data_IF_999493229930
#
_entry.id   IF_999493229930
#
_cell.length_a   1.000
_cell.length_b   1.000
_cell.length_c   1.000
_cell.angle_alpha   90.00
_cell.angle_beta   90.00
_cell.angle_gamma   90.00
#
_symmetry.space_group_name_H-M   'P 1'
#
loop_
_entity.id
_entity.type
_entity.pdbx_description
1 polymer ?
#
# COMPACT_ATOMS: atom_id res chain seq x y z
N UNK A 1 -10.77 -39.04 -20.06
CA UNK A 1 -11.47 -39.15 -21.16
C UNK A 1 -11.23 -38.42 -22.25
N UNK A 2 -11.15 -37.28 -22.69
CA UNK A 2 -11.02 -36.09 -23.30
C UNK A 2 -9.64 -36.13 -24.35
N UNK A 3 -8.54 -35.86 -23.29
CA UNK A 3 -6.89 -35.94 -23.85
C UNK A 3 -6.47 -36.76 -24.78
N UNK A 4 -7.08 -38.07 -24.66
CA UNK A 4 -6.87 -39.23 -25.54
C UNK A 4 -7.77 -39.07 -27.21
N UNK A 5 -8.56 -38.39 -26.94
CA UNK A 5 -9.46 -37.97 -28.49
C UNK A 5 -8.92 -37.12 -28.93
N UNK A 6 -8.72 -35.73 -28.62
CA UNK A 6 -8.29 -34.63 -29.19
C UNK A 6 -6.50 -34.83 -29.15
N UNK A 7 -5.82 -34.96 -28.07
CA UNK A 7 -4.24 -35.00 -28.18
C UNK A 7 -3.51 -36.18 -29.44
N UNK A 8 -2.68 -35.54 -29.61
CA UNK A 8 -1.86 -35.88 -30.65
C UNK A 8 -0.43 -36.86 -30.31
N UNK A 9 -0.48 -38.13 -30.73
CA UNK A 9 0.77 -38.66 -30.25
C UNK A 9 1.11 -39.06 -31.10
N UNK A 10 2.52 -39.33 -31.66
CA UNK A 10 3.02 -39.85 -32.88
C UNK A 10 2.87 -41.21 -33.54
N UNK A 11 2.82 -42.25 -31.97
CA UNK A 11 2.96 -43.47 -32.03
C UNK A 11 1.56 -43.92 -31.75
N UNK A 12 1.10 -44.11 -31.21
CA UNK A 12 -0.40 -44.00 -30.88
C UNK A 12 -1.61 -43.05 -31.42
N UNK A 13 -1.77 -42.09 -31.78
CA UNK A 13 -2.55 -41.76 -31.96
C UNK A 13 -2.27 -40.45 -33.00
N UNK A 14 -2.37 -40.16 -34.08
CA UNK A 14 -1.61 -39.51 -35.12
C UNK A 14 -2.29 -38.45 -35.88
N UNK A 15 -3.78 -39.21 -35.45
CA UNK A 15 -5.14 -38.09 -36.31
C UNK A 15 -5.75 -37.08 -35.21
N UNK A 16 -4.67 -37.12 -34.19
CA UNK A 16 -5.14 -35.98 -32.94
C UNK A 16 -5.08 -34.81 -33.71
N UNK A 17 -6.09 -33.86 -33.07
CA UNK A 17 -5.92 -32.63 -33.45
C UNK A 17 -5.49 -31.91 -32.97
N UNK A 18 -4.74 -31.46 -31.89
CA UNK A 18 -3.73 -30.88 -30.75
C UNK A 18 -2.84 -31.63 -30.22
N UNK A 19 -1.10 -30.85 -30.23
CA UNK A 19 -0.31 -31.80 -29.80
C UNK A 19 0.25 -31.21 -28.29
N UNK A 20 -0.98 -31.72 -27.39
CA UNK A 20 -1.01 -31.35 -25.97
C UNK A 20 0.60 -32.20 -25.22
N UNK A 21 0.71 -32.77 -25.61
CA UNK A 21 1.62 -33.85 -24.71
C UNK A 21 3.41 -34.11 -25.11
N UNK A 22 3.63 -33.89 -23.72
CA UNK A 22 5.57 -33.96 -23.76
C UNK A 22 5.89 -34.75 -23.01
N UNK A 23 6.58 -35.73 -23.39
CA UNK A 23 7.25 -36.91 -22.86
C UNK A 23 8.15 -36.54 -22.12
N UNK A 24 8.64 -37.33 -20.38
CA UNK A 24 9.56 -36.66 -19.45
C UNK A 24 10.17 -38.11 -19.15
N UNK A 25 11.37 -38.45 -18.59
CA UNK A 25 12.26 -37.39 -18.76
C UNK A 25 12.98 -36.80 -19.85
N UNK A 26 13.31 -35.80 -20.65
CA UNK A 26 14.41 -35.55 -21.12
C UNK A 26 15.65 -35.70 -21.28
N UNK A 27 16.55 -36.28 -22.64
CA UNK A 27 18.00 -36.59 -22.36
C UNK A 27 18.56 -35.33 -22.23
N UNK A 28 19.81 -35.45 -21.31
CA UNK A 28 20.49 -34.34 -20.77
C UNK A 28 20.95 -33.81 -21.88
N UNK A 29 21.34 -32.13 -22.06
CA UNK A 29 21.81 -31.59 -23.29
C UNK A 29 21.37 -32.01 -24.39
N UNK A 30 20.19 -32.58 -24.81
CA UNK A 30 19.40 -32.98 -25.82
C UNK A 30 18.21 -32.54 -25.82
N UNK A 31 17.05 -32.44 -27.00
CA UNK A 31 16.03 -31.75 -27.44
C UNK A 31 15.37 -32.73 -27.03
N UNK A 32 13.82 -32.73 -26.62
CA UNK A 32 13.14 -33.82 -25.87
C UNK A 32 12.82 -34.95 -27.32
N UNK A 33 12.29 -35.97 -27.14
CA UNK A 33 11.77 -36.83 -27.65
C UNK A 33 10.79 -36.33 -29.12
N UNK A 34 9.85 -35.45 -28.14
CA UNK A 34 8.72 -34.74 -29.39
C UNK A 34 8.77 -33.92 -29.93
N UNK A 35 10.39 -33.12 -29.85
CA UNK A 35 10.53 -32.39 -30.61
C UNK A 35 11.09 -32.20 -31.57
N UNK A 36 10.21 -32.74 -32.91
CA UNK A 36 10.82 -32.91 -34.33
C UNK A 36 11.28 -32.22 -35.11
N UNK A 37 11.13 -30.51 -34.84
CA UNK A 37 11.93 -29.69 -35.36
C UNK A 37 12.85 -28.57 -34.34
N UNK A 38 14.03 -28.91 -34.56
CA UNK A 38 14.76 -27.95 -33.83
C UNK A 38 15.26 -26.53 -34.08
N UNK A 39 14.42 -26.06 -35.10
CA UNK A 39 14.58 -24.52 -35.58
C UNK A 39 12.97 -23.98 -34.70
N UNK A 40 12.64 -25.07 -34.32
CA UNK A 40 11.15 -24.35 -33.24
C UNK A 40 11.29 -24.12 -31.81
N UNK A 41 12.18 -24.69 -31.21
CA UNK A 41 12.89 -24.51 -29.75
C UNK A 41 13.73 -23.94 -29.90
N UNK A 42 12.99 -22.94 -28.87
CA UNK A 42 13.80 -21.69 -28.25
C UNK A 42 15.23 -21.65 -27.91
N UNK A 43 16.54 -21.25 -28.47
CA UNK A 43 18.01 -21.61 -27.76
C UNK A 43 18.01 -21.62 -26.52
N UNK A 44 18.67 -22.81 -26.00
CA UNK A 44 19.18 -22.73 -24.44
C UNK A 44 17.77 -23.76 -23.64
N UNK A 45 16.82 -24.06 -24.16
CA UNK A 45 15.67 -24.91 -24.10
C UNK A 45 15.66 -26.27 -25.11
N UNK A 46 15.01 -27.13 -23.59
CA UNK A 46 14.95 -28.76 -24.40
C UNK A 46 13.65 -29.18 -25.04
N UNK A 47 12.44 -28.12 -24.40
CA UNK A 47 11.56 -28.00 -25.64
C UNK A 47 10.74 -26.68 -25.82
N UNK A 48 9.46 -26.84 -26.37
CA UNK A 48 9.19 -25.62 -26.17
C UNK A 48 7.58 -25.94 -27.02
N UNK A 49 6.99 -25.43 -25.64
CA UNK A 49 5.04 -25.66 -26.23
C UNK A 49 4.81 -24.32 -26.65
N UNK A 50 4.38 -23.66 -28.41
CA UNK A 50 3.36 -22.17 -28.04
C UNK A 50 1.99 -22.73 -28.50
N UNK A 51 1.54 -22.04 -27.71
CA UNK A 51 -0.03 -21.97 -27.34
C UNK A 51 -0.09 -21.46 -28.82
N UNK A 52 -1.42 -22.25 -29.36
CA UNK A 52 -1.90 -21.49 -30.80
C UNK A 52 -2.92 -20.84 -30.60
N UNK A 53 -4.06 -21.01 -29.71
CA UNK A 53 -4.88 -20.21 -29.13
C UNK A 53 -4.79 -19.21 -29.16
N UNK A 54 -4.38 -17.90 -29.74
CA UNK A 54 -4.08 -16.40 -29.27
C UNK A 54 -4.82 -15.40 -29.31
N UNK A 55 -6.36 -15.66 -29.31
CA UNK A 55 -7.03 -14.80 -29.87
C UNK A 55 -8.00 -14.03 -29.01
N UNK A 56 -8.18 -15.01 -27.26
CA UNK A 56 -8.22 -14.90 -26.23
C UNK A 56 -7.37 -15.18 -25.02
N UNK A 57 -7.10 -14.04 -23.66
CA UNK A 57 -6.62 -14.62 -22.74
C UNK A 57 -7.49 -15.65 -22.26
N UNK A 58 -6.27 -16.80 -21.75
CA UNK A 58 -6.76 -17.82 -21.02
C UNK A 58 -5.85 -18.38 -20.10
N UNK A 59 -5.82 -19.11 -19.06
CA UNK A 59 -5.56 -19.51 -17.99
C UNK A 59 -5.10 -21.00 -18.61
N UNK A 60 -3.60 -21.20 -18.67
CA UNK A 60 -3.48 -22.55 -19.09
C UNK A 60 -2.77 -23.30 -18.00
N UNK A 61 -2.76 -24.55 -17.33
CA UNK A 61 -2.32 -25.78 -16.52
C UNK A 61 -1.82 -26.53 -17.22
N UNK A 62 -0.59 -26.49 -16.05
CA UNK A 62 0.14 -27.40 -16.27
C UNK A 62 0.48 -29.07 -15.72
N UNK A 63 -0.19 -30.14 -16.13
CA UNK A 63 0.17 -31.30 -15.10
C UNK A 63 1.23 -31.89 -15.57
N UNK A 64 2.02 -32.55 -14.38
CA UNK A 64 3.30 -33.36 -14.61
C UNK A 64 2.56 -34.95 -14.31
N UNK A 65 2.64 -35.39 -14.89
CA UNK A 65 1.70 -36.95 -14.47
C UNK A 65 2.61 -38.47 -14.95
N UNK A 66 2.64 -39.12 -13.68
CA UNK A 66 3.96 -40.27 -14.04
C UNK A 66 2.68 -41.16 -14.52
N UNK A 67 3.11 -41.56 -15.96
CA UNK A 67 2.60 -42.57 -16.75
C UNK A 67 2.84 -43.08 -18.01
N UNK A 68 2.80 -44.16 -17.72
CA UNK A 68 3.24 -44.50 -19.22
C UNK A 68 2.69 -45.11 -20.50
N UNK A 69 2.63 -45.20 -21.58
CA UNK A 69 2.14 -45.83 -22.91
C UNK A 69 2.72 -47.41 -23.22
N UNK A 70 1.93 -47.89 -23.08
CA UNK A 70 2.42 -49.61 -23.35
C UNK A 70 2.17 -49.39 -24.83
N UNK A 71 2.83 -50.55 -25.53
CA UNK A 71 2.90 -51.11 -26.69
C UNK A 71 1.24 -51.07 -27.52
N UNK A 72 0.48 -51.49 -26.35
CA UNK A 72 -0.82 -51.51 -26.89
C UNK A 72 -1.32 -49.97 -27.09
N UNK A 73 -0.80 -48.86 -26.73
CA UNK A 73 -0.96 -47.32 -27.00
C UNK A 73 -1.82 -47.02 -25.30
N UNK A 74 -2.63 -47.62 -24.20
CA UNK A 74 -2.70 -47.94 -22.93
C UNK A 74 -1.94 -47.03 -21.67
N UNK A 75 -2.58 -46.41 -21.50
CA UNK A 75 -1.68 -45.25 -20.56
C UNK A 75 -1.52 -46.31 -19.30
N UNK A 76 -0.64 -46.84 -18.54
CA UNK A 76 -0.36 -47.08 -17.50
C UNK A 76 0.68 -46.72 -15.97
N UNK A 77 0.61 -46.72 -15.04
CA UNK A 77 1.24 -45.91 -13.98
C UNK A 77 2.91 -46.45 -14.12
N UNK A 78 3.33 -45.60 -13.69
CA UNK A 78 4.97 -45.70 -13.60
C UNK A 78 5.17 -46.50 -12.37
N UNK A 79 5.48 -47.64 -11.73
CA UNK A 79 5.08 -48.05 -10.23
C UNK A 79 6.60 -47.76 -9.99
N UNK A 80 7.68 -47.06 -10.33
CA UNK A 80 8.65 -46.83 -9.58
C UNK A 80 8.79 -45.27 -9.74
N UNK A 81 9.34 -44.98 -8.12
CA UNK A 81 9.57 -43.44 -8.38
C UNK A 81 10.30 -42.83 -8.79
N UNK A 82 10.13 -41.73 -9.98
CA UNK A 82 11.45 -41.52 -10.89
C UNK A 82 11.61 -39.99 -10.56
N UNK A 83 12.76 -39.60 -9.87
CA UNK A 83 13.12 -37.94 -9.83
C UNK A 83 13.30 -37.37 -11.01
N UNK A 84 12.83 -36.28 -11.55
CA UNK A 84 13.14 -35.29 -12.51
C UNK A 84 13.51 -33.45 -11.82
N UNK A 85 13.94 -33.20 -12.29
CA UNK A 85 14.22 -31.44 -11.84
C UNK A 85 14.25 -31.09 -13.44
N UNK A 86 13.17 -30.15 -13.51
CA UNK A 86 13.24 -28.97 -14.68
C UNK A 86 12.84 -27.79 -14.37
N UNK A 87 13.31 -27.15 -14.94
CA UNK A 87 13.11 -25.26 -15.22
C UNK A 87 12.25 -25.29 -16.52
N UNK A 88 11.06 -24.60 -16.04
CA UNK A 88 10.35 -24.44 -16.97
C UNK A 88 10.02 -22.38 -17.01
N UNK A 89 10.50 -22.08 -17.98
CA UNK A 89 10.15 -21.08 -18.23
C UNK A 89 8.87 -20.66 -18.85
N UNK A 90 7.51 -20.31 -18.41
CA UNK A 90 6.34 -19.82 -18.94
C UNK A 90 6.41 -18.37 -19.51
N UNK A 91 6.25 -17.74 -20.33
CA UNK A 91 6.02 -16.02 -20.89
C UNK A 91 5.15 -15.99 -22.11
N UNK A 92 4.55 -14.52 -21.94
CA UNK A 92 3.63 -14.55 -23.01
C UNK A 92 4.57 -13.77 -23.85
N UNK A 93 4.76 -14.19 -25.26
CA UNK A 93 4.72 -13.57 -26.48
C UNK A 93 5.98 -14.80 -26.85
N UNK A 94 6.49 -14.52 -28.26
CA UNK A 94 7.64 -14.67 -28.59
C UNK A 94 9.13 -13.90 -28.16
N UNK A 95 10.37 -14.49 -27.89
CA UNK A 95 11.47 -13.31 -28.08
C UNK A 95 12.18 -13.05 -28.69
N UNK A 96 12.07 -13.28 -29.77
CA UNK A 96 12.28 -12.87 -31.03
C UNK A 96 11.58 -11.95 -31.98
N UNK A 97 10.02 -11.51 -31.55
CA UNK A 97 9.72 -11.13 -32.26
C UNK A 97 9.21 -10.05 -32.47
N UNK A 98 8.92 -9.29 -33.59
CA UNK A 98 8.78 -7.53 -33.47
C UNK A 98 8.29 -6.86 -32.70
N UNK A 99 7.26 -7.56 -31.98
CA UNK A 99 6.47 -6.72 -30.91
C UNK A 99 6.77 -7.42 -30.39
N UNK A 100 7.84 -7.76 -29.69
CA UNK A 100 7.94 -8.13 -28.27
C UNK A 100 8.43 -6.79 -27.34
N UNK A 101 7.28 -6.80 -25.96
CA UNK A 101 7.51 -6.16 -25.19
C UNK A 101 8.19 -6.49 -23.82
N UNK A 102 9.19 -6.44 -23.33
CA UNK A 102 10.10 -6.63 -22.17
C UNK A 102 9.41 -6.62 -21.23
N UNK A 103 8.27 -5.22 -20.92
CA UNK A 103 7.33 -4.94 -19.64
C UNK A 103 5.98 -5.89 -19.82
N UNK A 104 5.92 -6.83 -20.61
CA UNK A 104 4.73 -8.26 -20.41
C UNK A 104 4.95 -8.86 -20.93
N UNK A 105 6.02 -9.70 -21.02
CA UNK A 105 6.74 -10.85 -21.60
C UNK A 105 6.87 -11.75 -20.08
N UNK A 106 7.03 -11.68 -19.18
CA UNK A 106 6.99 -12.48 -18.12
C UNK A 106 5.66 -11.91 -17.18
N UNK A 107 4.66 -11.30 -17.58
CA UNK A 107 3.79 -10.83 -16.59
C UNK A 107 2.67 -11.95 -17.27
N UNK A 108 1.55 -12.43 -16.59
CA UNK A 108 0.86 -13.38 -16.76
C UNK A 108 -0.17 -12.30 -17.46
N UNK A 109 -1.27 -12.42 -18.34
CA UNK A 109 -2.24 -11.39 -19.00
C UNK A 109 -3.09 -10.76 -17.66
N UNK A 110 -3.60 -11.07 -16.76
CA UNK A 110 -3.71 -10.07 -15.32
C UNK A 110 -3.38 -9.38 -14.61
N UNK A 111 -1.94 -9.68 -14.77
CA UNK A 111 -0.82 -8.71 -14.33
C UNK A 111 0.06 -7.98 -15.38
N UNK A 112 -0.54 -7.85 -16.74
CA UNK A 112 0.27 -6.90 -17.78
C UNK A 112 0.29 -5.19 -17.48
N UNK A 113 0.29 -4.54 -17.86
CA UNK A 113 -0.07 -3.21 -17.44
C UNK A 113 0.61 -2.62 -15.70
N UNK A 114 0.66 -3.34 -15.15
CA UNK A 114 0.90 -2.89 -13.20
C UNK A 114 1.46 -1.73 -13.15
N UNK A 115 2.85 -2.19 -14.39
CA UNK A 115 4.39 -1.61 -13.84
C UNK A 115 3.86 0.01 -13.98
N UNK A 116 2.97 0.53 -15.08
CA UNK A 116 2.87 1.07 -15.43
C UNK A 116 1.79 2.01 -14.47
N UNK A 117 0.66 1.46 -14.02
CA UNK A 117 0.07 2.15 -12.81
C UNK A 117 0.61 2.50 -11.59
N UNK A 118 1.69 1.29 -11.14
CA UNK A 118 2.85 1.79 -9.92
C UNK A 118 3.48 3.48 -10.57
N UNK A 119 4.12 3.02 -11.82
CA UNK A 119 4.91 4.08 -12.05
C UNK A 119 4.35 5.79 -12.03
N UNK A 120 3.04 5.69 -12.65
CA UNK A 120 2.56 6.52 -12.23
C UNK A 120 2.06 7.14 -11.21
N UNK A 121 1.71 6.15 -9.75
CA UNK A 121 1.37 6.18 -8.72
C UNK A 121 2.86 7.22 -8.45
N UNK A 122 4.21 6.38 -8.38
CA UNK A 122 5.00 7.17 -7.96
C UNK A 122 5.52 8.24 -8.36
N UNK A 123 5.38 8.50 -9.73
CA UNK A 123 5.24 9.81 -10.15
C UNK A 123 4.49 10.62 -9.39
N UNK A 124 3.35 10.36 -9.07
CA UNK A 124 2.54 11.93 -7.94
C UNK A 124 2.77 11.96 -7.08
N UNK A 125 3.15 10.75 -6.35
CA UNK A 125 3.55 10.47 -4.99
C UNK A 125 4.90 11.24 -4.84
N UNK A 126 5.53 10.52 -5.64
CA UNK A 126 7.55 11.29 -5.44
C UNK A 126 7.84 13.53 -6.30
N UNK A 127 6.81 13.37 -7.21
CA UNK A 127 7.11 14.51 -7.50
C UNK A 127 6.20 15.52 -6.93
N UNK A 128 4.84 15.27 -6.94
CA UNK A 128 3.54 16.18 -6.48
C UNK A 128 3.22 16.24 -4.97
N UNK A 129 2.70 15.16 -4.28
CA UNK A 129 2.49 14.97 -2.58
C UNK A 129 3.46 14.66 -1.57
N UNK A 130 4.01 14.22 -2.24
CA UNK A 130 5.72 13.44 -0.78
C UNK A 130 6.03 15.87 -0.70
N UNK A 131 6.35 16.08 -1.62
CA UNK A 131 7.51 17.10 -1.62
C UNK A 131 6.18 18.74 -1.21
N UNK A 132 4.95 18.44 -1.57
CA UNK A 132 4.47 19.51 -1.23
C UNK A 132 4.05 19.47 0.68
N UNK A 133 3.67 17.89 0.94
CA UNK A 133 3.80 18.01 2.28
C UNK A 133 5.08 18.22 2.81
N UNK A 134 6.00 17.84 2.50
CA UNK A 134 7.30 17.99 2.71
C UNK A 134 7.34 19.51 3.75
N UNK A 135 7.05 20.33 2.35
CA UNK A 135 7.36 21.88 2.38
C UNK A 135 6.40 22.34 3.55
N UNK A 136 5.15 21.89 3.62
CA UNK A 136 4.10 21.96 4.06
C UNK A 136 4.67 22.05 5.80
N UNK A 137 5.05 20.58 5.99
CA UNK A 137 5.77 20.40 7.76
C UNK A 137 6.76 20.85 7.97
N UNK A 138 7.66 21.40 7.03
CA UNK A 138 8.49 21.87 7.45
C UNK A 138 7.76 24.16 8.20
N UNK A 139 6.90 24.05 7.41
CA UNK A 139 6.57 25.73 7.73
C UNK A 139 5.91 25.59 9.11
N UNK A 140 4.54 24.61 8.54
CA UNK A 140 3.34 24.19 10.28
C UNK A 140 4.11 23.69 11.67
N UNK A 141 5.37 23.34 11.44
CA UNK A 141 5.61 22.25 12.47
C UNK A 141 4.59 22.02 13.82
N UNK A 142 3.50 21.14 12.50
CA UNK A 142 2.27 20.95 13.38
C UNK A 142 1.87 19.15 13.33
N UNK A 143 1.87 18.91 14.56
CA UNK A 143 1.96 17.08 15.01
C UNK A 143 0.87 16.06 13.38
N UNK A 144 -0.18 17.06 13.02
CA UNK A 144 -0.50 16.48 12.22
C UNK A 144 -0.29 16.24 11.02
N UNK A 145 0.32 17.53 10.50
CA UNK A 145 0.91 17.69 9.16
C UNK A 145 2.20 16.79 9.16
N UNK A 146 2.85 16.51 10.13
CA UNK A 146 3.87 15.78 10.49
C UNK A 146 3.50 13.99 10.40
N UNK A 147 2.17 13.79 10.80
CA UNK A 147 1.65 12.52 11.34
C UNK A 147 1.50 12.08 9.56
N UNK A 148 0.59 13.08 8.86
CA UNK A 148 0.27 12.61 7.38
C UNK A 148 1.42 12.93 6.52
N UNK A 149 2.43 13.84 6.21
CA UNK A 149 3.60 13.39 5.65
C UNK A 149 4.20 12.27 5.67
N UNK A 150 4.29 11.54 7.37
CA UNK A 150 5.11 10.23 7.67
C UNK A 150 4.10 9.39 6.87
N UNK A 151 2.76 9.36 6.31
CA UNK A 151 1.82 8.09 6.04
C UNK A 151 2.68 8.38 4.63
N UNK A 152 1.95 9.51 3.94
CA UNK A 152 2.88 9.90 2.35
C UNK A 152 4.66 8.91 2.38
N UNK A 153 4.82 9.44 2.88
CA UNK A 153 6.30 9.05 2.87
C UNK A 153 6.85 7.44 2.65
N UNK A 154 5.77 6.91 3.66
CA UNK A 154 5.72 5.81 3.88
C UNK A 154 5.01 5.21 2.21
N UNK A 155 3.85 5.52 2.19
CA UNK A 155 3.08 5.29 0.71
C UNK A 155 4.11 5.65 -0.51
N UNK A 156 4.55 6.56 -0.32
CA UNK A 156 5.92 5.82 -1.63
C UNK A 156 7.37 5.34 -1.18
N UNK A 157 7.50 4.81 0.07
CA UNK A 157 8.58 3.79 -0.06
C UNK A 157 8.05 2.74 -0.28
N UNK A 158 6.45 2.17 -0.08
CA UNK A 158 5.86 1.04 -0.62
C UNK A 158 5.49 0.58 -2.00
N UNK A 159 5.48 2.13 -2.45
CA UNK A 159 5.33 2.09 -3.76
C UNK A 159 6.72 1.96 -4.35
N UNK A 160 7.95 2.62 -4.10
CA UNK A 160 9.03 2.28 -4.84
C UNK A 160 9.89 0.80 -4.85
N UNK A 161 9.33 0.01 -3.59
CA UNK A 161 9.98 -1.28 -3.52
C UNK A 161 8.88 -2.27 -4.01
N UNK A 162 7.89 -2.16 -4.17
CA UNK A 162 6.76 -2.89 -5.13
C UNK A 162 6.84 -2.90 -6.51
N UNK A 163 7.62 -0.87 -7.50
CA UNK A 163 7.79 -0.99 -8.34
C UNK A 163 9.29 -1.31 -8.49
N UNK A 164 10.30 -1.63 -7.79
CA UNK A 164 11.53 -2.20 -7.68
C UNK A 164 11.07 -3.57 -8.00
N UNK A 165 10.49 -4.78 -7.48
CA UNK A 165 10.28 -6.03 -7.57
C UNK A 165 9.54 -6.29 -9.32
N UNK A 166 8.33 -5.43 -9.31
CA UNK A 166 7.54 -5.62 -10.66
C UNK A 166 8.62 -5.10 -11.83
N UNK A 167 9.69 -4.41 -11.73
CA UNK A 167 10.26 -4.41 -13.03
C UNK A 167 11.43 -5.27 -13.07
N UNK A 168 12.09 -5.57 -11.64
CA UNK A 168 12.85 -6.96 -11.98
C UNK A 168 12.04 -8.30 -12.41
N UNK A 169 10.85 -8.45 -12.01
CA UNK A 169 10.03 -9.55 -12.39
C UNK A 169 10.40 -9.67 -14.30
N UNK A 170 10.19 -8.48 -14.47
CA UNK A 170 9.58 -7.62 -15.61
C UNK A 170 10.70 -8.48 -16.92
N UNK A 171 12.07 -8.64 -16.32
CA UNK A 171 13.35 -8.78 -16.81
C UNK A 171 13.90 -10.14 -16.81
N UNK A 172 13.39 -10.70 -15.66
CA UNK A 172 14.35 -12.01 -15.04
C UNK A 172 12.61 -13.45 -15.20
N UNK A 173 11.33 -13.02 -14.80
CA UNK A 173 10.53 -13.55 -14.57
C UNK A 173 10.58 -14.56 -12.78
N UNK A 174 11.29 -13.82 -12.06
CA UNK A 174 11.10 -14.59 -10.64
C UNK A 174 11.14 -13.37 -9.82
N UNK A 175 11.59 -11.99 -10.23
CA UNK A 175 11.58 -10.97 -9.17
C UNK A 175 12.44 -11.07 -7.98
N UNK A 176 11.66 -10.22 -7.14
CA UNK A 176 12.09 -10.41 -5.52
C UNK A 176 10.98 -10.77 -4.07
N UNK A 177 11.01 -12.02 -3.76
CA UNK A 177 9.94 -11.79 -3.14
C UNK A 177 10.00 -10.96 -1.87
N UNK A 178 11.13 -11.36 -1.08
CA UNK A 178 11.58 -10.24 -0.48
C UNK A 178 11.10 -8.78 -0.02
N UNK A 179 11.78 -8.10 -1.31
CA UNK A 179 11.37 -6.97 -2.08
C UNK A 179 9.82 -6.46 -1.62
N UNK A 180 8.82 -7.40 -2.39
CA UNK A 180 7.84 -7.07 -2.15
C UNK A 180 6.93 -7.40 -1.11
N UNK A 181 7.32 -8.38 -0.49
CA UNK A 181 6.86 -8.11 1.07
C UNK A 181 7.10 -7.17 1.99
N UNK A 182 8.24 -6.49 1.75
CA UNK A 182 8.33 -4.82 2.29
C UNK A 182 7.72 -3.83 1.72
N UNK A 183 7.78 -4.12 0.51
CA UNK A 183 6.85 -2.78 -0.17
C UNK A 183 5.38 -2.78 0.33
N UNK A 184 4.81 -4.32 0.07
CA UNK A 184 3.10 -4.57 0.97
C UNK A 184 3.16 -4.10 2.30
N UNK A 185 4.76 -4.73 3.52
CA UNK A 185 4.45 -3.79 4.52
C UNK A 185 4.13 -2.45 4.51
N UNK A 186 4.94 -1.58 3.71
CA UNK A 186 5.14 -0.20 3.99
C UNK A 186 3.95 0.29 4.06
N UNK A 187 2.97 -0.22 2.69
CA UNK A 187 1.64 -0.11 2.39
C UNK A 187 0.34 -0.52 3.09
N UNK A 188 0.48 -1.10 3.90
CA UNK A 188 -0.25 -2.05 4.73
C UNK A 188 0.13 -0.84 6.47
N UNK A 189 1.37 -0.27 6.66
CA UNK A 189 1.62 0.58 7.73
C UNK A 189 1.33 1.95 7.37
N UNK A 190 1.16 2.38 5.58
CA UNK A 190 0.82 3.60 5.50
C UNK A 190 -0.74 3.79 5.15
N UNK A 191 -1.62 2.98 5.26
CA UNK A 191 -3.34 2.70 5.29
C UNK A 191 -3.57 2.26 6.63
N UNK A 192 -2.61 1.98 7.61
CA UNK A 192 -3.32 2.12 8.97
C UNK A 192 -2.91 3.50 9.63
N UNK A 193 -1.57 4.10 9.10
CA UNK A 193 -1.12 5.15 9.98
C UNK A 193 -2.32 6.33 9.54
N UNK A 194 -2.87 6.27 7.65
CA UNK A 194 -3.66 7.60 7.55
C UNK A 194 -5.61 7.09 8.31
N UNK A 195 -5.53 6.12 8.26
CA UNK A 195 -6.86 5.68 9.15
C UNK A 195 -6.86 5.96 10.51
N UNK A 196 -5.76 5.92 10.88
CA UNK A 196 -5.33 6.66 12.51
C UNK A 196 -5.24 7.95 12.44
N UNK A 197 -5.15 8.82 11.45
CA UNK A 197 -5.18 10.13 11.52
C UNK A 197 -6.69 10.76 11.02
N UNK A 198 -7.70 10.19 10.12
CA UNK A 198 -8.23 10.47 10.04
C UNK A 198 -9.39 10.38 11.20
N UNK A 199 -9.36 9.22 12.14
CA UNK A 199 -10.01 9.52 13.52
C UNK A 199 -9.32 10.52 14.59
N UNK A 200 -8.17 10.64 14.60
CA UNK A 200 -7.96 11.78 15.44
C UNK A 200 -8.69 13.35 14.72
N UNK A 201 -8.25 12.93 13.90
CA UNK A 201 -9.44 14.10 12.76
C UNK A 201 -10.61 14.63 13.28
N UNK A 202 -11.03 13.54 13.48
CA UNK A 202 -12.82 13.27 13.42
C UNK A 202 -13.11 13.42 14.69
N UNK A 203 -12.08 12.99 15.85
CA UNK A 203 -12.06 13.18 17.12
C UNK A 203 -12.02 14.91 17.28
N UNK A 204 -11.36 15.91 16.49
CA UNK A 204 -11.18 16.61 16.64
C UNK A 204 -9.70 17.30 17.29
N UNK A 205 -8.68 15.96 17.43
CA UNK A 205 -7.59 15.91 17.89
C UNK A 205 -6.06 17.38 17.05
N UNK A 206 -5.94 18.19 17.84
CA UNK A 206 -5.08 19.76 17.21
C UNK A 206 -5.71 20.28 16.34
N UNK A 207 -7.39 20.60 16.51
CA UNK A 207 -7.96 21.49 15.68
C UNK A 207 -8.89 22.24 16.23
N UNK A 208 -9.71 21.59 17.48
CA UNK A 208 -10.58 21.59 18.60
C UNK A 208 -10.11 21.30 19.88
N UNK A 209 -9.55 20.14 20.18
CA UNK A 209 -8.71 19.98 21.85
C UNK A 209 -7.37 19.29 21.30
N UNK A 210 -6.50 20.10 22.49
CA UNK A 210 -5.21 19.50 22.43
C UNK A 210 -4.90 18.27 23.02
N UNK A 211 -6.10 18.08 24.04
CA UNK A 211 -6.17 16.83 25.19
C UNK A 211 -7.13 15.81 24.60
N UNK A 212 -6.57 14.46 24.17
CA UNK A 212 -7.41 13.44 23.79
C UNK A 212 -7.93 13.14 24.57
N UNK A 213 -9.39 12.37 24.94
CA UNK A 213 -10.01 11.71 26.03
C UNK A 213 -9.84 10.28 25.92
N UNK A 214 -9.07 9.36 26.55
CA UNK A 214 -8.94 8.04 26.21
C UNK A 214 -7.84 7.51 25.26
N UNK A 215 -6.93 8.75 25.03
CA UNK A 215 -5.77 8.72 23.99
C UNK A 215 -5.07 7.01 24.19
N UNK A 216 -4.96 6.43 25.48
CA UNK A 216 -4.39 5.03 25.51
C UNK A 216 -5.35 3.88 24.82
N UNK A 217 -6.82 4.48 24.55
CA UNK A 217 -7.56 3.00 23.93
C UNK A 217 -7.54 3.30 22.76
N UNK A 218 -7.50 4.27 22.15
CA UNK A 218 -7.17 5.04 20.73
C UNK A 218 -6.47 4.07 20.14
N UNK A 219 -5.06 4.32 20.48
CA UNK A 219 -3.92 3.90 20.20
C UNK A 219 -3.52 2.35 20.39
N UNK A 220 -4.16 1.94 21.35
CA UNK A 220 -3.97 0.07 21.48
C UNK A 220 -5.06 -0.29 20.75
N UNK A 221 -6.47 0.61 20.28
CA UNK A 221 -7.41 -0.47 19.39
C UNK A 221 -6.55 0.11 17.57
N UNK A 222 -6.19 0.83 17.75
CA UNK A 222 -5.34 1.05 16.40
C UNK A 222 -4.08 -0.04 16.10
N UNK A 223 -3.59 0.19 17.21
CA UNK A 223 -2.16 -1.09 16.97
C UNK A 223 -2.68 -2.53 17.61
N UNK A 224 -3.79 -2.94 17.90
CA UNK A 224 -4.59 -4.19 17.61
C UNK A 224 -4.86 -4.62 16.46
N UNK A 225 -6.06 -3.42 15.51
CA UNK A 225 -5.93 -3.30 14.48
C UNK A 225 -4.90 -3.50 13.34
N UNK A 226 -3.90 -3.11 13.23
CA UNK A 226 -2.88 -3.07 12.50
C UNK A 226 -1.72 -4.64 12.57
N UNK A 227 -1.89 -5.12 14.11
CA UNK A 227 -1.71 -6.27 14.20
C UNK A 227 -2.64 -7.00 13.91
N UNK A 228 -3.45 -7.62 14.02
CA UNK A 228 -4.72 -8.26 13.07
C UNK A 228 -4.52 -8.23 11.64
N UNK A 229 -4.41 -7.19 11.19
CA UNK A 229 -4.80 -6.91 9.58
C UNK A 229 -3.20 -7.32 9.14
N UNK A 230 -2.39 -7.05 9.86
CA UNK A 230 -0.72 -7.76 9.23
C UNK A 230 -0.80 -9.47 9.49
N UNK A 231 -1.71 -9.96 10.41
CA UNK A 231 -1.95 -11.29 10.21
C UNK A 231 -2.53 -12.00 9.72
N UNK A 232 -3.59 -11.03 8.86
CA UNK A 232 -4.36 -11.54 8.05
C UNK A 232 -3.73 -11.50 6.74
N UNK A 233 -2.92 -10.85 6.12
CA UNK A 233 -2.14 -10.85 5.18
C UNK A 233 -1.04 -11.91 5.45
N UNK A 234 -0.11 -12.13 6.54
CA UNK A 234 0.59 -13.38 6.26
C UNK A 234 -0.16 -14.78 6.27
N UNK A 235 -1.77 -14.64 6.79
CA UNK A 235 -2.19 -15.92 6.41
C UNK A 235 -2.62 -15.99 4.84
N UNK A 236 -2.91 -14.94 4.65
CA UNK A 236 -3.09 -14.95 2.85
C UNK A 236 -1.91 -15.27 2.45
N UNK A 237 -1.25 -14.66 2.38
CA UNK A 237 0.14 -15.46 1.87
C UNK A 237 0.76 -16.66 1.94
N UNK A 238 0.42 -17.49 3.27
CA UNK A 238 0.56 -19.11 3.42
C UNK A 238 -0.07 -19.87 3.45
N UNK A 239 -1.41 -19.77 2.97
CA UNK A 239 -2.65 -20.48 3.04
C UNK A 239 -3.40 -20.56 1.50
N UNK A 240 -3.40 -19.11 1.10
CA UNK A 240 -3.76 -19.30 -0.60
C UNK A 240 -2.82 -19.64 -1.68
N UNK A 241 -3.08 -21.06 -1.86
CA UNK A 241 -2.20 -21.51 -2.86
C UNK A 241 -1.88 -20.66 -4.43
N UNK A 242 -1.05 -20.14 -4.70
CA UNK A 242 -1.06 -19.46 -6.19
C UNK A 242 -1.61 -19.80 -7.40
N UNK A 243 -2.28 -21.57 -7.25
CA UNK A 243 -3.23 -22.05 -8.77
C UNK A 243 -4.28 -21.74 -8.44
N UNK A 244 -5.28 -21.87 -7.09
CA UNK A 244 -6.62 -21.30 -6.92
C UNK A 244 -6.72 -19.84 -7.34
N UNK A 245 -7.04 -19.68 -7.94
CA UNK A 245 -8.11 -17.96 -8.96
C UNK A 245 -8.63 -17.27 -7.65
N UNK A 246 -8.21 -17.02 -6.51
CA UNK A 246 -8.95 -16.63 -5.66
C UNK A 246 -8.49 -15.54 -5.24
N UNK A 247 -9.07 -14.32 -5.33
CA UNK A 247 -8.59 -12.99 -4.69
C UNK A 247 -8.92 -12.85 -3.09
N UNK A 248 -8.09 -12.47 -2.41
CA UNK A 248 -8.20 -11.76 -1.38
C UNK A 248 -9.70 -11.64 -0.44
N UNK A 249 -10.14 -10.84 -1.05
CA UNK A 249 -11.95 -10.63 -1.14
C UNK A 249 -12.76 -11.92 -1.04
N UNK A 250 -12.56 -12.63 -1.69
CA UNK A 250 -13.17 -13.91 -1.54
C UNK A 250 -12.95 -15.00 -0.50
N UNK A 251 -11.86 -14.65 0.26
CA UNK A 251 -11.58 -15.38 1.39
C UNK A 251 -12.50 -14.86 2.90
N UNK A 252 -12.14 -15.35 3.58
CA UNK A 252 -12.73 -15.49 4.83
C UNK A 252 -11.96 -13.95 5.85
N UNK A 253 -10.96 -14.05 5.51
CA UNK A 253 -9.71 -12.67 5.86
C UNK A 253 -10.39 -11.31 5.27
N UNK A 254 -10.14 -11.63 4.14
CA UNK A 254 -10.69 -10.26 3.58
C UNK A 254 -12.18 -10.04 3.43
N UNK A 255 -13.33 -10.73 4.23
CA UNK A 255 -14.22 -10.22 4.49
C UNK A 255 -14.40 -9.84 5.82
N UNK A 256 -13.25 -10.14 6.96
CA UNK A 256 -13.29 -9.61 8.04
C UNK A 256 -12.43 -8.14 7.63
N UNK A 257 -11.61 -8.36 7.00
CA UNK A 257 -10.95 -6.94 6.74
C UNK A 257 -12.12 -6.02 6.39
N UNK A 258 -12.71 -6.34 5.35
CA UNK A 258 -13.74 -5.47 4.96
C UNK A 258 -14.99 -4.94 6.43
N UNK A 259 -15.25 -6.09 7.03
CA UNK A 259 -16.24 -5.96 8.20
C UNK A 259 -15.16 -5.20 8.98
N UNK A 260 -14.35 -4.97 9.13
CA UNK A 260 -13.76 -4.15 10.37
C UNK A 260 -13.48 -2.73 9.57
N UNK A 261 -13.08 -2.55 8.68
CA UNK A 261 -13.22 -0.86 8.18
C UNK A 261 -14.57 -0.37 8.11
N UNK A 262 -15.57 -1.28 7.86
CA UNK A 262 -17.12 -0.91 8.13
C UNK A 262 -17.67 -0.56 9.34
N UNK A 263 -16.67 -1.04 10.31
CA UNK A 263 -16.87 -0.48 11.78
C UNK A 263 -16.10 0.71 12.18
N UNK A 264 -14.61 0.68 11.50
CA UNK A 264 -14.12 1.59 11.87
C UNK A 264 -14.75 2.96 11.49
N UNK A 265 -15.12 3.03 10.44
CA UNK A 265 -16.04 4.15 9.41
C UNK A 265 -17.39 4.47 10.61
N UNK A 266 -18.15 3.48 10.89
CA UNK A 266 -19.33 4.08 11.82
C UNK A 266 -18.73 4.32 13.28
N UNK A 267 -17.25 4.23 13.71
CA UNK A 267 -16.73 4.37 14.45
C UNK A 267 -16.54 6.40 14.31
N UNK A 268 -15.65 6.75 13.29
CA UNK A 268 -15.14 7.49 12.75
C UNK A 268 -16.48 8.18 12.52
N UNK A 269 -17.61 8.24 12.12
CA UNK A 269 -18.92 8.76 11.99
C UNK A 269 -19.94 9.46 13.02
N UNK A 270 -19.52 8.57 14.22
CA UNK A 270 -19.77 9.00 15.69
C UNK A 270 -19.10 9.97 16.14
N UNK A 271 -17.47 9.34 15.93
CA UNK A 271 -16.88 10.58 16.83
C UNK A 271 -17.06 11.94 15.91
N UNK A 272 -17.14 12.28 14.34
CA UNK A 272 -17.05 13.36 13.51
C UNK A 272 -18.28 13.73 14.28
N UNK A 273 -19.53 13.76 14.24
CA UNK A 273 -20.77 13.74 14.15
C UNK A 273 -21.03 14.55 16.10
N UNK A 274 -19.95 13.52 17.19
CA UNK A 274 -19.82 14.50 18.16
C UNK A 274 -19.13 15.89 18.44
N UNK A 275 -17.72 15.54 17.64
CA UNK A 275 -17.37 16.96 16.91
C UNK A 275 -18.22 17.93 16.78
N UNK A 276 -18.95 17.74 15.88
CA UNK A 276 -19.74 19.06 14.85
C UNK A 276 -21.17 19.30 16.30
N UNK A 277 -21.08 18.48 16.88
CA UNK A 277 -22.15 19.22 17.27
C UNK A 277 -21.95 19.58 18.89
N UNK A 278 -20.60 19.54 18.59
CA UNK A 278 -19.82 20.20 20.36
C UNK A 278 -19.65 21.66 19.96
N UNK A 279 -18.75 21.84 18.35
CA UNK A 279 -18.61 22.85 17.97
C UNK A 279 -19.13 24.05 17.27
N UNK A 280 -19.23 25.41 17.67
CA UNK A 280 -20.26 26.40 17.44
C UNK A 280 -19.69 27.13 16.03
N UNK A 281 -18.58 27.48 15.90
CA UNK A 281 -18.06 28.04 14.77
C UNK A 281 -18.35 27.23 13.07
N UNK A 282 -19.13 28.32 12.74
CA UNK A 282 -19.64 27.66 11.19
C UNK A 282 -18.59 27.54 9.91
N UNK A 283 -16.90 27.88 10.49
CA UNK A 283 -16.39 27.63 9.23
C UNK A 283 -15.65 26.33 9.86
N UNK A 284 -15.62 25.87 11.03
CA UNK A 284 -14.79 24.79 11.67
C UNK A 284 -15.80 23.56 11.01
N UNK A 285 -17.05 24.19 10.82
CA UNK A 285 -17.98 22.83 10.41
C UNK A 285 -18.33 22.40 9.59
N UNK A 286 -18.04 23.55 8.20
CA UNK A 286 -17.71 23.82 6.72
C UNK A 286 -16.84 22.35 6.60
N UNK A 287 -15.77 22.41 7.43
CA UNK A 287 -14.17 22.27 7.64
C UNK A 287 -14.56 20.11 8.04
N UNK A 288 -15.38 20.25 8.74
CA UNK A 288 -15.76 18.60 9.29
C UNK A 288 -16.71 18.54 8.16
N UNK A 289 -17.53 19.14 7.71
CA UNK A 289 -18.45 18.67 6.64
C UNK A 289 -17.95 17.86 5.24
N UNK A 290 -16.59 18.94 4.86
CA UNK A 290 -15.81 18.07 3.93
C UNK A 290 -15.48 17.05 3.94
N UNK A 291 -14.42 17.13 5.45
CA UNK A 291 -13.64 16.25 5.82
C UNK A 291 -14.51 15.25 5.61
N UNK A 292 -15.02 14.83 6.36
CA UNK A 292 -16.40 14.21 6.44
C UNK A 292 -16.50 12.99 5.04
N UNK A 293 -17.11 13.79 4.39
CA UNK A 293 -17.60 13.50 3.27
C UNK A 293 -16.39 13.03 2.35
N UNK A 294 -15.28 13.57 2.07
CA UNK A 294 -14.18 13.14 1.39
C UNK A 294 -13.35 11.48 2.02
N UNK A 295 -13.22 11.53 3.61
CA UNK A 295 -13.05 10.23 4.02
C UNK A 295 -14.34 9.21 4.38
N UNK A 296 -15.43 9.59 3.78
CA UNK A 296 -16.38 8.30 3.81
C UNK A 296 -15.99 7.97 2.13
N UNK A 297 -15.67 8.30 1.23
CA UNK A 297 -15.41 7.92 0.27
C UNK A 297 -14.08 6.83 -0.05
N UNK A 298 -13.18 7.21 0.73
CA UNK A 298 -12.18 6.49 0.69
C UNK A 298 -12.54 5.18 1.79
N UNK A 299 -13.67 5.34 2.82
CA UNK A 299 -13.70 4.36 3.63
C UNK A 299 -14.80 3.29 2.71
N UNK A 300 -15.56 3.74 2.17
CA UNK A 300 -16.59 2.76 1.28
C UNK A 300 -16.21 2.42 0.14
N UNK A 301 -15.27 3.14 -0.85
CA UNK A 301 -14.58 1.88 -2.42
C UNK A 301 -14.24 1.23 -1.79
N UNK A 302 -13.50 0.64 -0.75
CA UNK A 302 -12.74 -0.98 -0.59
C UNK A 302 -14.49 -1.97 -0.50
N UNK A 303 -15.49 -1.88 0.43
CA UNK A 303 -16.05 -2.48 -0.17
C UNK A 303 -16.98 -2.80 -1.04
N UNK A 304 -17.21 -1.31 -1.77
CA UNK A 304 -17.78 -1.49 -3.08
C UNK A 304 -17.26 -2.21 -3.94
N UNK A 305 -15.73 -1.86 -4.07
CA UNK A 305 -15.10 -2.03 -5.08
C UNK A 305 -14.77 -3.67 -5.17
N UNK A 306 -14.78 -4.33 -4.01
CA UNK A 306 -14.83 -5.91 -3.57
C UNK A 306 -15.75 -6.88 -4.29
N UNK A 307 -17.43 -5.77 -3.67
CA UNK A 307 -18.19 -6.52 -4.20
C UNK A 307 -18.79 -6.79 -5.39
N UNK A 308 -18.07 -5.64 -6.20
CA UNK A 308 -17.62 -5.74 -7.77
C UNK A 308 -17.34 -6.53 -8.09
N UNK A 309 -15.63 -6.76 -7.37
CA UNK A 309 -14.80 -7.73 -8.43
C UNK A 309 -15.53 -8.80 -8.11
N UNK A 310 -16.81 -9.20 -7.49
CA UNK A 310 -16.68 -10.70 -7.28
C UNK A 310 -17.42 -11.20 -8.78
N UNK A 311 -18.10 -9.38 -9.24
CA UNK A 311 -18.94 -10.07 -11.06
C UNK A 311 -17.91 -10.30 -12.21
N UNK A 312 -16.57 -9.54 -11.66
CA UNK A 312 -15.51 -9.61 -12.44
C UNK A 312 -14.45 -10.66 -12.99
N UNK A 313 -14.84 -11.63 -14.20
CA UNK A 313 -13.37 -12.29 -14.36
C UNK A 313 -11.92 -12.21 -13.18
N UNK A 314 -11.43 -13.27 -13.26
CA UNK A 314 -10.12 -13.51 -12.89
C UNK A 314 -9.33 -12.74 -13.55
N UNK A 315 -9.32 -12.42 -15.21
CA UNK A 315 -8.32 -12.04 -16.35
C UNK A 315 -8.03 -10.39 -15.29
N UNK A 316 -8.97 -10.29 -15.43
CA UNK A 316 -9.21 -8.16 -15.37
C UNK A 316 -9.43 -7.82 -13.71
N UNK A 317 -9.53 -8.80 -13.08
CA UNK A 317 -10.22 -8.78 -11.58
C UNK A 317 -8.74 -7.60 -10.44
N UNK A 318 -7.92 -8.42 -11.02
CA UNK A 318 -6.69 -7.98 -9.95
C UNK A 318 -5.97 -6.40 -10.38
N UNK A 319 -6.17 -6.08 -11.65
CA UNK A 319 -5.92 -5.07 -12.17
C UNK A 319 -7.17 -3.85 -11.96
N UNK A 320 -8.32 -4.37 -11.84
CA UNK A 320 -9.67 -3.60 -11.44
C UNK A 320 -9.39 -3.15 -10.19
N UNK A 321 -9.13 -3.99 -9.36
CA UNK A 321 -8.78 -4.11 -7.70
C UNK A 321 -7.57 -3.15 -7.44
N UNK A 322 -6.64 -3.04 -8.01
CA UNK A 322 -5.00 -2.44 -8.07
C UNK A 322 -5.46 -0.90 -8.56
N UNK A 323 -6.29 -0.58 -9.38
CA UNK A 323 -6.42 0.86 -10.38
C UNK A 323 -7.25 1.36 -9.32
N UNK A 324 -8.28 0.81 -8.82
CA UNK A 324 -9.37 1.74 -7.72
C UNK A 324 -8.76 2.10 -6.31
N UNK A 325 -8.29 1.01 -5.57
CA UNK A 325 -7.49 1.00 -4.83
C UNK A 325 -6.30 2.31 -4.72
N UNK A 326 -5.67 2.56 -5.76
CA UNK A 326 -4.58 3.75 -5.93
C UNK A 326 -5.16 4.47 -6.17
N UNK A 327 -6.55 4.74 -6.73
CA UNK A 327 -6.93 5.72 -7.04
C UNK A 327 -8.04 6.71 -5.94
N UNK A 328 -8.66 5.49 -5.16
CA UNK A 328 -8.90 6.24 -3.97
C UNK A 328 -8.05 6.59 -3.27
N UNK A 329 -6.73 5.78 -2.46
CA UNK A 329 -6.10 5.96 -1.97
C UNK A 329 -5.46 7.63 -2.46
N UNK A 330 -4.93 7.83 -3.80
CA UNK A 330 -4.89 9.15 -4.21
C UNK A 330 -5.42 10.41 -4.51
N UNK A 331 -6.67 10.09 -4.48
CA UNK A 331 -7.72 10.89 -4.10
C UNK A 331 -7.64 11.46 -2.82
N UNK A 332 -7.35 10.60 -1.80
CA UNK A 332 -8.21 10.78 -0.56
C UNK A 332 -6.82 11.68 0.00
N UNK A 333 -5.43 10.92 -0.08
CA UNK A 333 -4.11 11.93 0.04
C UNK A 333 -4.33 13.17 -0.03
N UNK A 334 -4.60 13.45 -1.89
CA UNK A 334 -4.58 14.59 -2.70
C UNK A 334 -5.86 15.87 -2.12
N UNK A 335 -6.49 15.17 -1.44
CA UNK A 335 -7.99 15.75 -0.69
C UNK A 335 -7.47 16.32 0.60
N UNK A 336 -6.52 15.21 1.31
CA UNK A 336 -5.94 15.85 2.32
C UNK A 336 -4.66 16.60 2.75
N UNK A 337 -4.13 16.71 1.18
CA UNK A 337 -2.93 17.31 1.34
C UNK A 337 -3.31 19.03 0.63
N UNK A 338 -4.52 18.78 0.76
CA UNK A 338 -5.08 20.77 0.20
C UNK A 338 -5.36 20.73 1.20
N UNK A 339 -6.47 20.13 2.52
CA UNK A 339 -7.16 20.50 3.24
C UNK A 339 -5.92 20.72 3.93
N UNK A 340 -5.10 20.39 4.49
CA UNK A 340 -3.91 20.64 5.44
C UNK A 340 -2.55 21.68 5.26
N UNK A 341 -3.24 22.69 4.08
CA UNK A 341 -1.67 23.13 3.25
C UNK A 341 -2.04 24.64 4.11
N UNK A 342 -0.37 24.88 5.00
CA UNK A 342 -0.15 26.70 4.37
C UNK A 342 -1.31 27.44 4.87
N UNK A 343 -1.64 27.86 4.59
CA UNK A 343 -2.68 29.30 4.13
C UNK A 343 -4.15 29.11 4.59
N UNK A 344 -4.49 27.58 4.65
CA UNK A 344 -5.88 27.24 4.67
C UNK A 344 -6.20 26.57 6.39
N UNK A 345 -4.95 26.20 6.74
CA UNK A 345 -5.08 25.13 8.11
C UNK A 345 -4.66 25.84 9.14
N UNK A 346 -4.09 27.32 8.80
CA UNK A 346 -3.81 28.09 9.83
C UNK A 346 -5.39 28.61 10.57
N UNK A 347 -6.13 28.82 9.83
CA UNK A 347 -7.76 28.92 9.99
C UNK A 347 -8.31 28.19 10.83
N UNK A 348 -8.10 27.18 10.97
CA UNK A 348 -8.58 25.92 11.60
C UNK A 348 -7.86 25.32 12.65
N UNK A 349 -6.33 25.52 12.96
CA UNK A 349 -5.57 24.79 13.70
C UNK A 349 -4.65 26.01 14.58
N UNK A 350 -5.50 27.11 15.23
CA UNK A 350 -5.27 28.43 15.24
C UNK A 350 -5.21 27.73 17.39
N UNK A 351 -5.77 26.63 17.86
CA UNK A 351 -5.96 26.03 19.25
C UNK A 351 -4.00 25.72 19.41
N UNK A 352 -3.58 25.22 18.05
CA UNK A 352 -2.28 24.32 18.78
C UNK A 352 -1.30 25.37 18.95
N UNK A 353 -1.59 26.83 18.43
CA UNK A 353 -0.54 28.27 18.35
C UNK A 353 -1.07 28.95 19.55
N UNK A 354 -1.92 29.04 19.78
CA UNK A 354 -2.29 29.64 21.57
C UNK A 354 -1.52 28.50 22.55
N UNK A 355 -2.02 27.38 22.33
CA UNK A 355 -1.69 26.42 23.45
C UNK A 355 0.27 26.36 24.04
N UNK A 356 0.43 26.68 22.41
CA UNK A 356 2.41 26.82 22.41
C UNK A 356 2.37 28.15 23.32
N UNK A 357 1.97 29.16 22.60
CA UNK A 357 2.36 30.21 23.47
C UNK A 357 1.83 30.38 24.99
N UNK A 358 0.91 29.96 25.26
CA UNK A 358 0.58 29.89 26.36
C UNK A 358 1.43 28.97 27.68
N UNK A 359 1.32 27.97 26.94
CA UNK A 359 2.98 27.37 27.50
C UNK A 359 3.91 27.87 27.39
N UNK A 360 4.74 28.68 26.99
CA UNK A 360 6.08 29.59 26.86
C UNK A 360 5.68 30.63 27.78
N UNK A 361 4.26 30.88 27.77
CA UNK A 361 4.19 32.67 28.74
C UNK A 361 3.84 31.69 30.05
N UNK A 362 3.38 30.63 30.49
CA UNK A 362 3.57 30.03 32.01
C UNK A 362 4.92 29.99 32.42
N UNK A 363 6.28 29.00 31.59
CA UNK A 363 7.99 28.70 31.56
C UNK A 363 8.15 30.03 31.82
N UNK A 364 7.71 31.09 30.72
CA UNK A 364 8.37 32.27 31.35
C UNK A 364 7.88 33.50 32.55
N UNK A 365 6.69 33.04 33.13
CA UNK A 365 6.25 33.33 34.43
C UNK A 365 6.87 32.39 35.78
N UNK A 366 7.14 31.24 35.24
CA UNK A 366 7.97 30.19 36.66
C UNK A 366 9.82 30.64 36.34
N UNK A 367 10.03 31.86 35.79
CA UNK A 367 11.36 31.64 35.68
C UNK A 367 11.51 32.65 36.63
N UNK A 368 12.42 32.23 37.78
CA UNK A 368 12.37 33.21 39.31
C UNK A 368 12.90 34.80 38.70
N UNK A 369 12.12 35.52 38.85
CA UNK A 369 12.05 36.97 38.50
C UNK A 369 13.09 37.51 39.50
N UNK A 370 14.57 38.04 39.51
CA UNK A 370 15.51 38.49 40.47
C UNK A 370 15.15 39.62 40.91
N UNK A 371 14.08 39.99 41.58
CA UNK A 371 13.45 40.95 42.30
C UNK A 371 15.07 41.55 43.41
N UNK A 372 15.64 42.21 42.86
CA UNK A 372 17.00 42.83 43.88
C UNK A 372 15.98 44.01 44.60
N UNK A 373 15.33 43.32 45.67
CA UNK A 373 14.88 44.53 46.46
C UNK A 373 16.10 44.09 47.85
N UNK A 374 16.81 44.88 48.53
CA UNK A 374 17.68 45.04 49.86
C UNK A 374 17.55 46.35 50.57
N UNK A 375 16.51 46.05 50.84
CA UNK A 375 16.30 47.15 51.62
C UNK A 375 17.08 47.38 52.84
N UNK A 376 17.80 48.74 53.61
CA UNK A 376 17.85 49.57 54.48
C UNK A 376 17.48 48.88 56.16
N UNK A 377 18.35 49.31 56.74
CA UNK A 377 18.86 49.52 58.30
C UNK A 377 20.68 49.51 58.48
N UNK A 378 20.97 50.76 58.59
CA UNK A 378 21.92 50.82 59.77
C UNK A 378 22.57 52.66 60.17
N UNK A 379 21.37 53.30 61.11
CA UNK A 379 21.47 54.64 62.01
C UNK A 379 22.09 54.56 62.76
N UNK A 380 22.91 55.01 63.03
CA UNK A 380 23.03 56.03 64.25
C UNK A 380 24.44 56.64 64.40
N UNK A 381 25.39 57.38 64.84
CA UNK A 381 24.54 58.85 65.53
C UNK A 381 25.19 59.90 64.89
N UNK A 382 24.85 61.08 64.45
CA UNK A 382 25.76 62.79 64.64
C UNK A 382 27.20 63.05 64.43
N UNK A 383 27.41 63.60 63.77
CA UNK A 383 28.27 65.09 63.85
C UNK A 383 28.04 65.81 62.96
N UNK A 384 28.18 67.10 63.33
CA UNK A 384 27.96 68.46 62.12
C UNK A 384 29.07 68.72 61.29
N UNK A 385 28.24 69.44 59.94
CA UNK A 385 28.59 70.95 59.74
C UNK A 385 28.58 71.66 58.38
N UNK A 386 28.52 72.52 58.70
CA UNK A 386 28.51 73.54 56.87
C UNK A 386 27.24 73.63 55.81
N UNK A 387 26.70 74.60 56.76
CA UNK A 387 26.37 75.39 55.17
C UNK A 387 26.83 75.99 54.42
N UNK A 388 26.57 76.28 52.98
CA UNK A 388 26.06 77.30 52.50
C UNK A 388 25.42 77.07 51.20
N UNK A 389 24.57 77.50 50.23
CA UNK A 389 23.97 77.24 48.98
C UNK A 389 24.52 78.63 47.94
N UNK A 390 24.44 77.80 46.46
CA UNK A 390 24.96 78.48 45.32
C UNK A 390 23.76 78.97 44.66
N UNK A 391 23.22 80.16 44.71
CA UNK A 391 21.69 79.99 43.42
C UNK A 391 22.44 79.89 41.94
N UNK A 392 20.91 79.55 41.46
CA UNK A 392 21.03 79.51 39.89
C UNK A 392 19.67 80.85 39.79
N UNK A 393 19.99 81.89 39.54
CA UNK A 393 18.80 82.91 38.45
C UNK A 393 19.28 82.84 36.87
N UNK A 394 18.06 82.53 36.92
CA UNK A 394 17.15 83.24 35.26
C UNK A 394 17.55 81.62 34.31
#
# INVERSE_FOLDING_TARGET
>A
QGVEKEAYDAQCHDSGREDFLRRVPCPKDSLCPDEDNPANVIPNNQLTYAIQDVNNPRFWYLSLVGCMRNSSCEWQHVATPLHVEYDLNIVNGKPNAADHNPFEYHFSFDKQDTVEIYLVCVLFYGCVLVPLQVYAACRQIHPITRLFTATLVMQLAGLLFDTLHLLVFSFDGEGSEGVNIIGDLFNLLAQSLFMMLLLLLAKGWAITRMMLSHRLLLFLLWGLYSILILTLYFWNMMEVDVIEDIDEYQTWPGWLTLALRVLIMVWFLFELRNTMTYEHNSNKLHFFLHFGAASLVWFIYLPVVALIALQISPLWRYKLLLGFTYSADLLAHSFMTYMLWPERSEQYLLLAYEADLSNELDEFNEAPHIINHSDSALLTPMYDCDTEPLKINA
#
